data_IF_179199820654
#
_entry.id   IF_179199820654
#
_cell.length_a   1.000
_cell.length_b   1.000
_cell.length_c   1.000
_cell.angle_alpha   90.00
_cell.angle_beta   90.00
_cell.angle_gamma   90.00
#
_symmetry.space_group_name_H-M   'P 1'
#
loop_
_entity.id
_entity.type
_entity.pdbx_description
1 polymer ?
#
# COMPACT_ATOMS: atom_id res chain seq x y z
N UNK A 1 4.92 7.80 0.26
CA UNK A 1 4.43 7.29 -1.07
C UNK A 1 5.42 6.17 -1.61
N UNK A 2 4.82 5.11 -1.51
CA UNK A 2 5.71 3.58 -1.89
C UNK A 2 4.77 2.45 -3.04
N UNK A 3 5.45 2.29 -3.96
CA UNK A 3 5.11 1.36 -5.01
C UNK A 3 4.68 -0.07 -4.71
N UNK A 4 5.33 -0.57 -3.16
CA UNK A 4 5.33 -1.75 -3.25
C UNK A 4 4.80 -2.03 -1.50
N UNK A 5 4.19 -2.86 -1.18
CA UNK A 5 4.12 -3.40 -0.12
C UNK A 5 4.02 -4.81 0.61
N UNK A 6 4.03 -5.05 1.45
CA UNK A 6 4.45 -6.91 2.00
C UNK A 6 2.55 -6.97 1.99
N UNK A 7 1.99 -8.00 1.40
CA UNK A 7 1.05 -8.56 2.22
C UNK A 7 0.51 -9.42 3.28
N UNK A 8 -0.38 -9.89 3.77
CA UNK A 8 -0.55 -10.50 4.86
C UNK A 8 0.16 -12.31 4.74
N UNK A 9 0.49 -12.77 3.37
CA UNK A 9 1.18 -14.15 3.18
C UNK A 9 2.61 -13.53 3.32
N UNK A 10 3.49 -12.10 3.61
CA UNK A 10 4.55 -11.79 3.27
C UNK A 10 4.70 -11.65 2.02
N UNK A 11 4.64 -11.74 0.81
CA UNK A 11 4.89 -11.46 -0.34
C UNK A 11 4.53 -10.27 -0.36
N UNK A 12 5.55 -9.54 -1.94
CA UNK A 12 5.56 -7.96 -1.87
C UNK A 12 4.00 -7.92 -3.12
N UNK A 13 3.58 -7.03 -2.63
CA UNK A 13 2.56 -6.86 -4.05
C UNK A 13 2.98 -5.18 -4.27
N UNK A 14 3.24 -4.74 -5.35
CA UNK A 14 3.33 -3.82 -6.43
C UNK A 14 2.04 -3.28 -7.08
N UNK A 15 1.84 -1.83 -6.53
CA UNK A 15 0.87 -1.55 -6.86
C UNK A 15 0.35 -1.13 -8.26
N UNK A 16 1.45 -0.84 -9.35
CA UNK A 16 1.41 -0.64 -10.57
C UNK A 16 1.03 -1.84 -11.03
N UNK A 17 0.80 -3.31 -10.78
CA UNK A 17 0.59 -4.51 -11.49
C UNK A 17 -1.15 -4.81 -11.09
N UNK A 18 -1.59 -3.59 -10.06
CA UNK A 18 -3.34 -4.08 -10.34
C UNK A 18 -3.72 -3.10 -11.58
N UNK A 19 -5.13 -3.33 -12.00
CA UNK A 19 -6.15 -2.86 -13.11
C UNK A 19 -6.17 -1.74 -11.68
N UNK A 20 -7.15 -1.02 -12.19
CA UNK A 20 -7.53 0.57 -11.76
C UNK A 20 -8.56 -0.19 -11.15
N UNK A 21 -9.33 -1.12 -11.75
CA UNK A 21 -11.02 -1.70 -11.19
C UNK A 21 -10.69 -2.74 -10.14
N UNK A 22 -9.13 -3.43 -10.54
CA UNK A 22 -8.84 -4.07 -8.96
C UNK A 22 -8.57 -3.27 -8.03
N UNK A 23 -7.62 -2.18 -8.01
CA UNK A 23 -6.98 -1.60 -7.22
C UNK A 23 -8.60 -1.00 -6.30
N UNK A 24 -9.27 -0.59 -7.00
CA UNK A 24 -10.73 -0.16 -6.17
C UNK A 24 -11.76 -0.88 -5.75
N UNK A 25 -11.39 -2.24 -5.90
CA UNK A 25 -11.94 -3.57 -5.28
C UNK A 25 -11.61 -3.77 -4.47
N UNK A 26 -10.02 -3.40 -4.01
CA UNK A 26 -9.06 -4.02 -2.85
C UNK A 26 -9.20 -2.99 -1.87
N UNK A 27 -9.32 -1.52 -2.37
CA UNK A 27 -9.49 -0.37 -1.39
C UNK A 27 -10.87 -0.71 -0.30
N UNK A 28 -11.74 -0.86 -1.55
CA UNK A 28 -13.25 -1.33 -0.47
C UNK A 28 -13.30 -2.30 0.39
N UNK A 29 -12.34 -3.54 0.08
CA UNK A 29 -12.42 -4.73 0.49
C UNK A 29 -11.25 -4.77 1.83
N UNK A 30 -10.00 -4.03 2.09
CA UNK A 30 -9.26 -4.57 2.62
C UNK A 30 -9.14 -3.61 3.98
N UNK A 31 -8.33 -4.72 4.72
CA UNK A 31 -8.06 -4.33 6.50
C UNK A 31 -6.99 -3.34 6.75
N UNK A 32 -6.74 -2.15 7.80
CA UNK A 32 -5.75 -1.94 8.03
C UNK A 32 -5.02 -3.18 8.54
N UNK A 33 -3.83 -3.19 8.21
CA UNK A 33 -3.05 -4.71 8.71
C UNK A 33 -2.96 -6.00 7.49
N UNK A 34 -3.83 -5.72 6.51
CA UNK A 34 -3.84 -6.48 5.13
C UNK A 34 -2.43 -6.60 4.25
N UNK A 35 -2.04 -4.94 4.56
CA UNK A 35 -0.63 -4.70 3.57
C UNK A 35 0.33 -4.37 4.41
N UNK A 36 1.22 -4.50 4.85
CA UNK A 36 2.91 -3.64 5.87
C UNK A 36 3.85 -2.95 5.12
N UNK A 37 4.18 -1.93 5.08
CA UNK A 37 5.19 -1.41 4.67
C UNK A 37 6.39 -1.81 4.70
N UNK A 38 7.69 -2.16 3.66
CA UNK A 38 8.42 -2.90 3.75
C UNK A 38 9.61 -2.05 4.58
N UNK A 39 9.51 -1.35 4.53
CA UNK A 39 10.75 -0.28 4.88
C UNK A 39 10.42 -0.17 6.73
N UNK A 40 9.06 0.07 7.26
CA UNK A 40 9.13 -0.05 9.08
C UNK A 40 7.81 -0.91 9.23
N UNK A 41 7.41 -1.39 8.56
CA UNK A 41 6.30 -2.77 9.13
C UNK A 41 5.07 -2.49 9.51
N UNK A 42 5.00 -0.87 9.26
CA UNK A 42 4.00 -0.04 9.89
C UNK A 42 2.50 -0.28 9.13
N UNK A 43 1.10 -0.59 9.29
CA UNK A 43 0.44 -0.84 8.30
C UNK A 43 0.06 0.34 7.12
N UNK A 44 0.15 -0.43 5.85
CA UNK A 44 -0.42 0.13 4.46
C UNK A 44 -1.35 0.56 4.15
N UNK A 45 -1.27 1.49 3.71
CA UNK A 45 -3.09 1.76 3.37
C UNK A 45 -3.03 1.78 1.81
N UNK A 46 -4.25 1.73 1.21
CA UNK A 46 -3.99 1.62 -0.34
C UNK A 46 -4.55 3.20 -0.95
N UNK A 47 -3.95 4.03 -1.83
CA UNK A 47 -4.07 5.33 -2.17
C UNK A 47 -4.02 5.59 -3.73
N UNK A 48 -4.43 6.04 -4.28
CA UNK A 48 -4.57 6.51 -5.41
C UNK A 48 -4.26 8.13 -6.36
N UNK A 49 -3.10 8.28 -6.96
CA UNK A 49 -2.87 9.95 -7.01
C UNK A 49 -3.79 10.52 -7.47
N UNK A 50 -3.46 12.15 -7.93
CA UNK A 50 -4.66 12.59 -8.77
C UNK A 50 -4.47 11.97 -10.18
N UNK A 51 -3.22 11.60 -10.53
CA UNK A 51 -2.93 11.28 -11.87
C UNK A 51 -3.47 10.14 -12.10
N UNK A 52 -4.09 9.38 -10.97
CA UNK A 52 -4.83 7.77 -11.19
C UNK A 52 -3.84 6.63 -10.90
N UNK A 53 -2.48 6.86 -10.86
CA UNK A 53 -1.80 6.00 -9.90
C UNK A 53 -1.72 5.13 -8.76
N UNK A 54 -1.98 4.06 -8.77
CA UNK A 54 -1.97 3.59 -7.24
C UNK A 54 -0.89 3.17 -6.60
N UNK A 55 -0.87 3.71 -5.45
CA UNK A 55 0.01 3.08 -4.51
C UNK A 55 -0.11 3.15 -2.88
N UNK A 56 1.21 2.56 -2.15
CA UNK A 56 0.82 2.32 -0.66
C UNK A 56 1.23 3.76 0.15
N UNK A 57 0.77 3.78 0.89
CA UNK A 57 1.52 4.84 2.34
C UNK A 57 1.29 4.40 3.72
N UNK A 58 1.97 4.68 4.31
CA UNK A 58 1.93 4.55 5.89
C UNK A 58 0.41 4.82 6.43
N UNK A 59 -0.24 4.47 7.16
CA UNK A 59 -1.11 4.64 8.00
C UNK A 59 -1.13 5.15 8.70
N UNK A 60 0.67 5.13 9.93
CA UNK A 60 0.35 6.65 10.64
C UNK A 60 1.88 7.03 9.97
N UNK A 61 1.95 8.18 10.41
CA UNK A 61 3.69 9.31 9.85
C UNK A 61 4.77 8.68 10.62
N UNK A 62 4.86 7.86 11.55
CA UNK A 62 5.95 7.28 11.93
C UNK A 62 6.70 6.55 11.02
N UNK A 63 7.03 6.73 10.11
CA UNK A 63 8.22 6.31 9.44
C UNK A 63 9.55 6.64 9.86
N UNK A 64 10.32 6.19 10.50
CA UNK A 64 11.53 6.35 11.42
C UNK A 64 12.80 6.43 10.12
N UNK A 65 12.08 5.70 9.13
CA UNK A 65 12.92 5.54 7.93
C UNK A 65 13.15 6.18 6.74
N UNK A 66 13.15 7.76 7.08
CA UNK A 66 12.85 8.87 6.12
C UNK A 66 14.89 9.06 6.17
N UNK A 67 14.94 8.67 4.93
CA UNK A 67 17.02 9.55 4.59
C UNK A 67 16.43 10.89 4.31
#
# INVERSE_FOLDING_TARGET
MAEVALNKDGEFSVASEFEPQEWEMMKNKYRIGDFLMPCCKAPAILKTSPNGLPFFSHYSDECASAP
#
